data_IF_288254733029
#
_entry.id   IF_288254733029
#
_cell.length_a   1.000
_cell.length_b   1.000
_cell.length_c   1.000
_cell.angle_alpha   90.00
_cell.angle_beta   90.00
_cell.angle_gamma   90.00
#
_symmetry.space_group_name_H-M   'P 1'
#
loop_
_entity.id
_entity.type
_entity.pdbx_description
1 polymer ?
#
# COMPACT_ATOMS: atom_id res chain seq x y z
N UNK A 1 22.57 3.55 10.10
CA UNK A 1 22.02 2.10 9.88
C UNK A 1 21.05 1.88 8.40
N UNK A 2 21.55 1.13 7.77
CA UNK A 2 21.21 1.19 6.63
C UNK A 2 20.88 -0.67 6.56
N UNK A 3 19.88 -0.69 6.67
CA UNK A 3 19.20 -1.93 6.93
C UNK A 3 18.08 -2.47 5.66
N UNK A 4 18.86 -2.71 4.59
CA UNK A 4 18.62 -2.86 3.50
C UNK A 4 19.38 -4.30 2.94
N UNK A 5 18.45 -5.54 3.61
CA UNK A 5 18.88 -6.73 2.94
C UNK A 5 19.06 -7.32 1.59
N UNK A 6 19.39 -8.24 1.15
CA UNK A 6 19.31 -8.25 -0.34
C UNK A 6 17.72 -8.39 -1.02
N UNK A 7 16.97 -7.76 -0.78
CA UNK A 7 15.22 -8.05 -1.30
C UNK A 7 15.73 -6.75 -2.79
N UNK A 8 15.22 -7.43 -3.85
CA UNK A 8 15.10 -6.78 -5.05
C UNK A 8 13.73 -6.16 -4.77
N UNK A 9 14.25 -4.75 -4.12
CA UNK A 9 12.92 -3.88 -3.83
C UNK A 9 12.22 -3.42 -4.97
N UNK A 10 12.93 -3.50 -6.59
CA UNK A 10 12.29 -2.72 -7.73
C UNK A 10 11.46 -3.76 -8.10
N UNK A 11 11.74 -5.26 -7.97
CA UNK A 11 11.30 -6.55 -8.03
C UNK A 11 9.73 -6.61 -7.43
N UNK A 12 10.08 -6.58 -6.26
CA UNK A 12 9.05 -5.99 -4.96
C UNK A 12 7.93 -5.21 -5.62
N UNK A 13 8.38 -3.84 -5.98
CA UNK A 13 7.84 -2.65 -5.99
C UNK A 13 6.80 -3.42 -7.70
N UNK A 14 7.69 -3.41 -8.67
CA UNK A 14 6.94 -4.62 -10.19
C UNK A 14 5.58 -5.27 -9.83
N UNK A 15 5.96 -6.14 -8.75
CA UNK A 15 4.73 -6.85 -8.30
C UNK A 15 3.73 -6.31 -8.11
N UNK A 16 3.97 -5.54 -6.61
CA UNK A 16 3.18 -4.27 -6.32
C UNK A 16 2.10 -4.18 -7.25
N UNK A 17 2.60 -3.62 -8.35
CA UNK A 17 1.66 -2.35 -9.24
C UNK A 17 1.03 -3.43 -9.93
N UNK A 18 1.39 -4.39 -10.32
CA UNK A 18 0.51 -5.23 -10.88
C UNK A 18 -0.54 -5.82 -10.37
N UNK A 19 -0.60 -5.96 -8.86
CA UNK A 19 -1.59 -6.38 -8.11
C UNK A 19 -2.69 -5.03 -8.04
N UNK A 20 -1.86 -3.99 -7.86
CA UNK A 20 -2.95 -2.81 -7.36
C UNK A 20 -3.33 -2.59 -9.16
N UNK A 21 -3.34 -2.70 -10.50
CA UNK A 21 -3.72 -2.45 -11.52
C UNK A 21 -5.13 -3.36 -11.71
N UNK A 22 -5.15 -4.22 -10.32
CA UNK A 22 -6.56 -4.89 -9.80
C UNK A 22 -7.83 -4.41 -9.23
N UNK A 23 -7.45 -3.15 -8.64
CA UNK A 23 -8.09 -2.09 -7.92
C UNK A 23 -9.20 -1.12 -9.15
N UNK A 24 -9.92 -0.95 -8.15
CA UNK A 24 -11.37 -0.19 -8.70
C UNK A 24 -10.76 0.94 -9.31
N UNK A 25 -10.99 1.57 -10.58
CA UNK A 25 -10.65 2.53 -11.19
C UNK A 25 -11.10 4.11 -10.41
N UNK A 26 -10.16 4.94 -9.78
CA UNK A 26 -9.60 5.40 -9.10
C UNK A 26 -9.44 5.53 -7.54
N UNK A 27 -9.19 4.41 -7.44
CA UNK A 27 -8.34 4.12 -6.27
C UNK A 27 -7.12 5.03 -6.48
N UNK A 28 -6.70 5.68 -5.08
CA UNK A 28 -5.33 6.90 -4.99
C UNK A 28 -4.25 6.09 -3.83
N UNK A 29 -3.55 6.33 -4.30
CA UNK A 29 -2.87 5.64 -3.33
C UNK A 29 -1.49 7.02 -2.53
N UNK A 30 -1.68 6.88 -1.41
CA UNK A 30 -1.10 8.34 -0.44
C UNK A 30 -0.30 8.14 0.73
N UNK A 31 0.72 8.67 1.30
CA UNK A 31 1.32 8.86 2.56
C UNK A 31 0.74 9.49 3.73
N UNK A 32 0.90 8.46 4.44
CA UNK A 32 0.54 9.16 5.81
C UNK A 32 1.43 8.90 6.88
N UNK A 33 1.96 10.44 7.10
CA UNK A 33 2.79 10.28 8.20
C UNK A 33 2.64 10.28 9.80
N UNK A 34 3.11 9.23 10.17
CA UNK A 34 2.64 8.91 11.54
C UNK A 34 4.32 8.71 12.78
N UNK A 35 3.77 8.87 13.77
CA UNK A 35 5.16 8.83 15.04
C UNK A 35 5.83 7.09 14.91
N UNK A 36 5.30 6.71 13.99
CA UNK A 36 5.82 5.39 13.93
C UNK A 36 6.85 5.53 12.50
N UNK A 37 6.77 6.51 11.45
CA UNK A 37 7.19 6.34 10.35
C UNK A 37 6.19 6.85 9.45
N UNK A 38 6.41 6.78 7.99
CA UNK A 38 5.29 6.75 6.74
C UNK A 38 4.35 5.69 6.54
N UNK A 39 3.21 5.87 6.40
CA UNK A 39 2.38 4.96 6.04
C UNK A 39 1.75 4.84 5.03
N UNK A 40 1.66 3.66 3.88
CA UNK A 40 1.38 4.10 2.76
C UNK A 40 0.33 3.69 2.99
N UNK A 41 -1.52 4.15 2.10
CA UNK A 41 -2.63 3.93 1.93
C UNK A 41 -3.09 3.98 0.86
N UNK A 42 -4.04 2.64 0.54
CA UNK A 42 -4.55 3.22 -0.72
C UNK A 42 -6.35 3.68 -0.33
N UNK A 43 -6.80 4.89 -1.19
CA UNK A 43 -7.90 5.24 -1.17
C UNK A 43 -8.94 4.67 -2.05
N UNK A 44 -10.35 4.60 -1.70
CA UNK A 44 -10.88 4.17 -2.76
C UNK A 44 -12.63 4.81 -2.48
N UNK A 45 -13.23 4.73 -3.47
CA UNK A 45 -14.81 5.04 -3.15
C UNK A 45 -14.85 7.05 -3.04
N UNK A 46 -16.32 7.59 -2.89
CA UNK A 46 -16.52 8.57 -3.05
C UNK A 46 -16.12 9.13 -1.36
N UNK A 47 -15.42 10.45 -1.77
CA UNK A 47 -14.70 11.38 -0.67
C UNK A 47 -15.92 12.00 0.57
N UNK A 48 -16.84 12.13 0.62
CA UNK A 48 -17.82 12.30 1.06
C UNK A 48 -19.11 10.60 2.17
N UNK A 49 -18.59 9.79 1.45
CA UNK A 49 -19.25 8.62 1.74
C UNK A 49 -18.98 8.61 3.55
N UNK A 50 -19.04 7.15 4.09
CA UNK A 50 -18.87 7.14 5.23
C UNK A 50 -17.73 6.51 5.71
N UNK A 51 -16.72 6.98 6.17
CA UNK A 51 -15.16 6.52 6.26
C UNK A 51 -15.58 5.22 6.55
N UNK A 52 -14.41 4.10 6.24
CA UNK A 52 -14.19 2.77 6.32
C UNK A 52 -12.93 2.50 6.33
N UNK A 53 -12.13 1.75 7.60
CA UNK A 53 -10.50 1.55 7.73
C UNK A 53 -10.56 0.16 7.16
N UNK A 54 -9.87 -0.52 6.14
CA UNK A 54 -9.62 -1.99 5.75
C UNK A 54 -8.11 -2.22 6.63
N UNK A 55 -7.51 -3.11 7.75
CA UNK A 55 -6.30 -3.88 7.89
C UNK A 55 -5.98 -4.98 7.50
N UNK A 56 -5.31 -4.96 6.70
CA UNK A 56 -4.74 -6.54 5.92
C UNK A 56 -4.12 -6.97 7.10
N UNK A 57 -4.58 -8.74 7.03
CA UNK A 57 -3.86 -9.15 7.48
C UNK A 57 -1.85 -9.77 7.07
N UNK A 58 -1.83 -9.91 8.28
CA UNK A 58 0.15 -10.18 8.06
C UNK A 58 0.36 -10.48 7.20
N UNK A 59 1.41 -10.03 6.37
CA UNK A 59 2.18 -9.77 4.59
C UNK A 59 1.64 -10.03 3.91
N UNK A 60 0.30 -9.48 3.76
CA UNK A 60 -0.93 -9.49 2.71
C UNK A 60 0.15 -7.94 1.71
N UNK A 61 0.71 -7.13 2.23
CA UNK A 61 1.45 -6.40 1.11
C UNK A 61 2.54 -6.82 0.05
N UNK A 62 2.95 -8.17 0.66
CA UNK A 62 4.18 -9.23 0.53
C UNK A 62 3.93 -10.35 -0.30
N UNK A 63 2.51 -11.31 0.32
CA UNK A 63 2.07 -12.20 -0.29
C UNK A 63 1.23 -11.89 -1.81
N UNK A 64 2.33 -11.92 -2.60
CA UNK A 64 2.00 -12.33 -4.16
C UNK A 64 1.77 -13.55 -4.75
#
# INVERSE_FOLDING_TARGET
>A
MSARGPYDAGRFHDAYDKVMAKWPTGTESVTVPTPFGETHVHLTGPADGRPLVLLPGGGAATSA
#
